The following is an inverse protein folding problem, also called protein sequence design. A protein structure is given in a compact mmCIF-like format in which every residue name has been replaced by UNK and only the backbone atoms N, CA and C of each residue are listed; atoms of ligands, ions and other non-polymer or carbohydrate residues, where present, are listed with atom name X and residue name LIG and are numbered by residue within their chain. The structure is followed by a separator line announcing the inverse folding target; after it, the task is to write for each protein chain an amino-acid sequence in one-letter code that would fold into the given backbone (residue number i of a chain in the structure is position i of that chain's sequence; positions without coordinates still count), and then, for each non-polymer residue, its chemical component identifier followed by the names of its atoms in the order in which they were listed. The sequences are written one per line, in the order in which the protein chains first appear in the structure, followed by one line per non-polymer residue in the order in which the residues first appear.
data_IF_860358179733
#
_entry.id   IF_860358179733
#
_cell.length_a   1.000
_cell.length_b   1.000
_cell.length_c   1.000
_cell.angle_alpha   90.00
_cell.angle_beta   90.00
_cell.angle_gamma   90.00
#
_symmetry.space_group_name_H-M   'P 1'
#
loop_
_entity.id
_entity.type
_entity.pdbx_description
1 polymer ?
#
# COMPACT_ATOMS: atom_id res chain seq x y z
N UNK A 1 55.85 -23.77 40.50
CA UNK A 1 55.20 -22.28 40.69
C UNK A 1 53.40 -22.99 40.99
N UNK A 2 53.00 -22.10 42.15
CA UNK A 2 51.36 -22.81 42.63
C UNK A 2 50.88 -23.48 42.96
N UNK A 3 50.49 -23.54 43.97
CA UNK A 3 49.78 -24.70 45.21
C UNK A 3 48.40 -25.10 45.15
N UNK A 4 48.02 -25.88 44.80
CA UNK A 4 46.47 -26.49 45.58
C UNK A 4 46.62 -26.18 46.89
N UNK A 5 45.93 -25.77 47.30
CA UNK A 5 44.41 -25.55 48.59
C UNK A 5 43.07 -24.33 48.38
N UNK A 6 42.22 -24.44 48.80
CA UNK A 6 41.62 -25.17 50.35
C UNK A 6 40.36 -25.29 49.84
N UNK A 7 39.73 -26.91 50.35
CA UNK A 7 38.47 -27.23 50.99
C UNK A 7 38.24 -26.12 52.12
N UNK A 8 36.90 -25.70 51.85
CA UNK A 8 36.12 -25.62 53.69
C UNK A 8 34.62 -25.56 52.92
N UNK A 9 34.38 -25.94 53.97
CA UNK A 9 32.66 -26.51 53.43
C UNK A 9 32.12 -25.70 54.74
N UNK A 10 30.68 -24.68 54.60
CA UNK A 10 30.12 -25.09 55.86
C UNK A 10 28.39 -24.12 55.37
N UNK A 11 27.48 -25.12 55.74
CA UNK A 11 25.84 -24.96 55.32
C UNK A 11 25.45 -23.84 56.29
N UNK A 12 24.81 -23.21 56.19
CA UNK A 12 23.28 -22.73 56.84
C UNK A 12 22.21 -22.59 56.01
N UNK A 13 21.50 -23.20 56.15
CA UNK A 13 20.32 -23.17 56.12
C UNK A 13 19.05 -21.38 56.05
N UNK A 14 18.24 -21.10 55.70
CA UNK A 14 16.94 -20.56 56.19
C UNK A 14 15.96 -20.03 55.03
N UNK A 15 14.83 -20.76 55.43
CA UNK A 15 13.62 -21.14 54.87
C UNK A 15 12.72 -20.33 53.80
N UNK A 16 11.62 -20.04 53.33
CA UNK A 16 10.64 -19.37 52.91
C UNK A 16 10.46 -18.43 51.67
N UNK A 17 9.64 -18.10 50.90
CA UNK A 17 7.94 -18.80 50.79
C UNK A 17 7.76 -18.92 49.19
N UNK A 18 7.09 -19.34 49.21
CA UNK A 18 5.84 -19.37 47.36
C UNK A 18 5.23 -17.85 46.96
N UNK A 19 6.28 -17.94 45.84
CA UNK A 19 5.05 -17.16 45.10
C UNK A 19 4.89 -17.71 43.55
N UNK A 20 3.64 -18.67 43.18
CA UNK A 20 3.41 -19.34 41.90
C UNK A 20 2.56 -17.77 41.40
N UNK A 21 3.62 -16.72 40.79
CA UNK A 21 2.84 -16.18 39.30
C UNK A 21 3.01 -16.76 38.26
N UNK A 22 2.13 -18.00 38.33
CA UNK A 22 1.64 -18.40 36.72
C UNK A 22 1.62 -16.78 35.94
N UNK A 23 2.34 -16.25 34.83
CA UNK A 23 2.11 -15.34 34.10
C UNK A 23 0.82 -16.28 32.57
N UNK A 24 0.27 -16.19 33.19
CA UNK A 24 -0.61 -16.89 31.78
C UNK A 24 0.09 -16.27 30.77
N UNK A 25 0.64 -16.93 29.35
CA UNK A 25 0.49 -16.41 27.99
C UNK A 25 -0.83 -15.54 27.83
N UNK A 26 -0.93 -14.25 27.75
CA UNK A 26 -1.95 -13.73 27.37
C UNK A 26 -1.52 -13.56 25.96
N UNK A 27 -1.11 -14.39 25.27
CA UNK A 27 -1.32 -14.27 23.60
C UNK A 27 -2.38 -13.15 23.22
N UNK A 28 -2.48 -11.83 23.68
CA UNK A 28 -3.23 -11.30 22.96
C UNK A 28 -2.47 -10.52 21.55
N UNK A 29 -2.84 -11.53 20.92
CA UNK A 29 -2.16 -11.88 19.18
C UNK A 29 -4.06 -11.35 18.32
N UNK A 30 -4.09 -10.67 19.20
CA UNK A 30 -5.01 -9.72 18.38
C UNK A 30 -4.28 -8.99 17.23
N UNK A 31 -3.38 -10.15 16.53
CA UNK A 31 -4.04 -10.03 14.82
C UNK A 31 -4.88 -9.60 13.98
N UNK A 32 -5.93 -8.53 13.94
CA UNK A 32 -7.14 -8.22 13.54
C UNK A 32 -5.99 -8.06 12.25
N UNK A 33 -5.47 -9.42 11.19
CA UNK A 33 -5.18 -8.93 10.15
C UNK A 33 -6.35 -8.62 9.40
N UNK A 34 -7.28 -7.48 9.31
CA UNK A 34 -8.16 -6.47 9.06
C UNK A 34 -7.28 -5.89 7.86
N UNK A 35 -6.99 -6.78 6.61
CA UNK A 35 -6.83 -6.30 5.43
C UNK A 35 -7.58 -5.52 5.33
N UNK A 36 -7.58 -3.86 4.88
CA UNK A 36 -8.20 -2.93 4.59
C UNK A 36 -9.24 -3.46 3.51
N UNK A 37 -10.56 -3.29 3.61
CA UNK A 37 -11.38 -3.78 3.11
C UNK A 37 -11.91 -2.37 2.23
N UNK A 38 -11.68 -1.93 0.38
CA UNK A 38 -11.91 -0.95 0.52
C UNK A 38 -10.85 0.40 -0.17
N UNK A 39 -9.46 -0.22 -0.01
CA UNK A 39 -8.38 0.78 -0.24
C UNK A 39 -7.56 0.77 -1.44
N UNK A 40 -6.78 1.32 -1.24
CA UNK A 40 -5.70 1.33 -2.48
C UNK A 40 -4.49 1.82 -1.93
N UNK A 41 -3.38 0.93 -1.76
CA UNK A 41 -2.13 0.96 -0.92
C UNK A 41 -0.84 1.09 -1.80
N UNK A 42 0.35 1.97 -1.83
CA UNK A 42 0.94 1.62 -2.77
C UNK A 42 2.97 2.20 -1.91
N UNK A 43 3.81 1.88 -2.41
CA UNK A 43 5.16 2.47 -1.73
C UNK A 43 5.20 3.96 -3.05
N UNK A 44 5.22 5.03 -2.29
CA UNK A 44 5.91 6.00 -3.47
C UNK A 44 6.99 6.90 -2.97
N UNK A 45 7.94 7.00 -4.84
CA UNK A 45 9.24 7.36 -4.51
C UNK A 45 9.30 8.73 -5.05
N UNK A 46 10.43 9.37 -5.14
CA UNK A 46 11.06 10.65 -5.65
C UNK A 46 11.98 10.28 -6.79
N UNK A 47 12.63 9.07 -6.65
CA UNK A 47 13.56 8.53 -7.34
C UNK A 47 13.80 7.29 -7.36
N UNK A 48 13.89 6.56 -8.38
CA UNK A 48 13.75 4.74 -8.73
C UNK A 48 14.86 4.33 -7.99
N UNK A 49 15.79 4.91 -7.75
CA UNK A 49 16.95 4.14 -6.56
C UNK A 49 16.51 4.21 -5.12
N UNK A 50 16.02 4.98 -4.66
CA UNK A 50 15.47 5.52 -3.61
C UNK A 50 15.54 4.13 -2.30
N UNK A 51 16.05 3.82 -1.58
CA UNK A 51 16.13 2.75 -0.63
C UNK A 51 14.93 2.22 0.72
N UNK A 52 14.21 3.75 0.49
CA UNK A 52 12.89 3.52 1.64
C UNK A 52 12.01 4.45 1.31
N UNK A 53 10.91 4.40 -0.12
CA UNK A 53 9.60 4.84 -0.50
C UNK A 53 8.89 5.55 0.74
N UNK A 54 7.97 6.17 0.74
CA UNK A 54 7.02 6.24 1.25
C UNK A 54 6.07 5.55 1.46
N UNK A 55 5.45 5.32 2.33
CA UNK A 55 4.17 4.35 2.56
C UNK A 55 3.19 6.04 1.81
N UNK A 56 2.31 5.24 0.48
CA UNK A 56 1.54 5.96 0.37
C UNK A 56 -0.16 4.98 0.64
N UNK A 57 -1.50 5.87 1.36
CA UNK A 57 -2.49 4.86 1.74
C UNK A 57 -3.84 5.72 1.17
N UNK A 58 -4.67 5.42 0.43
CA UNK A 58 -6.47 6.06 0.70
C UNK A 58 -6.83 6.05 2.02
N UNK A 59 -7.24 7.47 1.89
CA UNK A 59 -8.04 7.72 3.31
C UNK A 59 -9.90 7.36 2.71
N UNK A 60 -9.73 7.39 1.36
CA UNK A 60 -11.39 6.73 0.79
C UNK A 60 -10.88 6.67 -1.10
N UNK A 61 -11.61 5.47 -1.25
CA UNK A 61 -11.80 4.63 -2.34
C UNK A 61 -13.54 5.30 -2.93
N UNK A 62 -13.88 5.03 -4.42
CA UNK A 62 -14.55 5.34 -5.04
C UNK A 62 -13.96 4.79 -6.51
N UNK A 63 -14.96 3.70 -6.72
CA UNK A 63 -14.62 3.22 -8.43
C UNK A 63 -15.97 2.91 -8.74
N UNK A 64 -16.11 3.56 -10.18
CA UNK A 64 -17.34 3.70 -11.34
C UNK A 64 -17.11 2.66 -12.25
N UNK A 65 -17.59 1.63 -12.64
CA UNK A 65 -17.85 1.26 -13.95
C UNK A 65 -18.66 2.08 -14.79
N UNK A 66 -18.44 2.54 -15.98
CA UNK A 66 -19.61 3.15 -17.31
C UNK A 66 -19.17 2.24 -18.09
N UNK A 67 -19.94 1.69 -18.95
CA UNK A 67 -19.71 1.51 -20.56
C UNK A 67 -18.69 0.65 -20.85
N UNK A 68 -18.15 -0.04 -19.78
CA UNK A 68 -17.44 -0.91 -19.76
C UNK A 68 -16.08 -0.35 -19.49
N UNK A 69 -15.55 0.71 -19.19
CA UNK A 69 -14.93 1.60 -18.65
C UNK A 69 -14.66 1.76 -17.04
N UNK A 70 -13.66 1.10 -16.56
CA UNK A 70 -13.39 1.02 -15.28
C UNK A 70 -12.68 2.48 -14.35
N UNK A 71 -13.32 3.36 -13.43
CA UNK A 71 -12.43 4.30 -13.22
C UNK A 71 -12.53 4.11 -11.49
N UNK A 72 -11.28 4.31 -10.65
CA UNK A 72 -10.87 4.15 -9.44
C UNK A 72 -10.13 5.37 -9.71
N UNK A 73 -10.82 5.98 -8.37
CA UNK A 73 -10.20 7.03 -7.59
C UNK A 73 -10.43 7.12 -6.32
N UNK A 74 -9.05 7.07 -5.55
CA UNK A 74 -8.30 6.56 -4.24
C UNK A 74 -7.75 8.35 -3.79
N UNK A 75 -8.21 8.86 -3.10
CA UNK A 75 -7.70 9.71 -2.30
C UNK A 75 -7.08 9.85 -1.23
N UNK A 76 -5.66 10.17 -1.25
CA UNK A 76 -4.93 9.51 -0.73
C UNK A 76 -5.10 10.14 1.43
N UNK A 77 -4.31 10.01 2.54
CA UNK A 77 -4.36 10.24 3.81
C UNK A 77 -3.43 11.47 4.39
N UNK A 78 -3.18 11.72 2.66
CA UNK A 78 -1.97 13.31 2.58
C UNK A 78 -2.58 14.97 2.16
N UNK A 79 -4.02 14.05 1.57
CA UNK A 79 -4.92 14.93 0.62
C UNK A 79 -4.62 14.70 -1.14
N UNK A 80 -3.26 13.72 -1.33
CA UNK A 80 -3.31 13.66 -3.10
C UNK A 80 -4.09 12.43 -3.41
N UNK A 81 -4.60 12.59 -4.86
CA UNK A 81 -5.48 11.87 -5.48
C UNK A 81 -4.70 11.27 -6.34
N UNK A 82 -5.39 9.84 -6.18
CA UNK A 82 -4.68 8.78 -7.17
C UNK A 82 -6.05 8.22 -8.97
N UNK A 83 -5.92 8.69 -9.52
CA UNK A 83 -7.03 8.05 -10.17
C UNK A 83 -6.42 6.94 -11.69
N UNK A 84 -6.99 5.62 -11.40
CA UNK A 84 -6.77 4.79 -12.71
C UNK A 84 -7.84 4.81 -13.08
N UNK A 85 -7.69 4.55 -14.61
CA UNK A 85 -8.38 4.15 -15.83
C UNK A 85 -8.15 2.74 -16.52
N UNK A 86 -9.15 1.99 -16.49
CA UNK A 86 -9.09 0.49 -17.41
C UNK A 86 -10.07 0.79 -18.43
N UNK A 87 -9.77 0.33 -19.81
CA UNK A 87 -10.86 0.19 -20.63
C UNK A 87 -11.28 -1.21 -20.69
N UNK A 88 -11.76 -2.02 -19.64
CA UNK A 88 -12.16 -2.89 -19.05
C UNK A 88 -13.07 -3.00 -18.04
N UNK A 89 -13.92 -4.36 -18.09
CA UNK A 89 -14.46 -4.58 -16.87
C UNK A 89 -14.34 -6.31 -16.55
N UNK A 90 -13.27 -6.67 -16.64
CA UNK A 90 -12.34 -7.69 -16.51
C UNK A 90 -11.32 -8.27 -15.92
N UNK A 91 -10.43 -9.65 -15.18
CA UNK A 91 -9.61 -9.87 -14.90
C UNK A 91 -8.64 -9.30 -15.92
N UNK A 92 -7.10 -8.74 -15.97
CA UNK A 92 -6.15 -8.79 -16.91
C UNK A 92 -4.75 -8.35 -16.54
N UNK A 93 -3.96 -7.76 -17.74
CA UNK A 93 -2.64 -7.10 -17.22
C UNK A 93 -3.18 -5.59 -18.29
N UNK A 94 -3.26 -4.60 -17.85
CA UNK A 94 -3.48 -3.19 -18.33
C UNK A 94 -1.98 -2.85 -18.34
N UNK A 95 -1.53 -3.11 -19.51
CA UNK A 95 -0.17 -2.31 -19.66
C UNK A 95 -0.81 -0.94 -19.63
N UNK A 96 0.48 0.66 -19.02
CA UNK A 96 0.35 1.68 -19.40
C UNK A 96 0.40 2.28 -20.87
N UNK A 97 -1.02 2.45 -21.66
CA UNK A 97 -0.07 2.69 -23.05
C UNK A 97 -1.20 3.72 -23.45
N UNK A 98 -0.78 5.24 -24.31
CA UNK A 98 -1.63 5.92 -24.52
C UNK A 98 -2.83 5.31 -25.40
N UNK A 99 -2.20 4.12 -26.49
CA UNK A 99 -3.06 3.90 -27.66
C UNK A 99 -3.77 1.71 -26.74
N UNK A 100 -3.51 1.49 -25.67
CA UNK A 100 -4.58 0.91 -24.81
C UNK A 100 -5.58 1.43 -24.16
N UNK A 101 -5.80 2.33 -23.66
CA UNK A 101 -6.52 3.12 -23.10
C UNK A 101 -6.42 3.20 -21.53
N UNK A 102 -5.36 2.13 -20.90
CA UNK A 102 -5.10 2.46 -19.91
C UNK A 102 -4.27 3.64 -19.38
N UNK A 103 -5.37 4.38 -18.60
CA UNK A 103 -4.22 5.62 -17.95
C UNK A 103 -4.45 5.93 -16.29
N UNK A 104 -2.97 6.67 -16.14
CA UNK A 104 -3.17 7.22 -14.69
C UNK A 104 -3.01 8.57 -14.61
N UNK A 105 -3.87 9.23 -13.35
CA UNK A 105 -3.15 10.58 -12.99
C UNK A 105 -3.21 10.79 -11.77
N UNK A 106 -1.97 11.26 -11.59
CA UNK A 106 -1.51 11.60 -9.55
C UNK A 106 -1.94 13.05 -9.48
N UNK A 107 -2.19 13.72 -8.80
CA UNK A 107 -2.46 14.83 -8.14
C UNK A 107 -1.96 14.92 -6.59
N UNK A 108 -0.93 16.05 -6.49
CA UNK A 108 -0.19 16.30 -4.73
C UNK A 108 -1.04 16.90 -4.19
N UNK A 109 -2.02 17.68 -5.01
CA UNK A 109 -3.19 18.73 -4.42
C UNK A 109 -3.78 18.82 -5.47
N UNK A 110 -5.23 17.92 -5.07
CA UNK A 110 -6.24 18.25 -6.55
C UNK A 110 -6.86 19.17 -6.34
N UNK A 111 -7.00 20.40 -5.26
CA UNK A 111 -7.67 21.53 -5.43
C UNK A 111 -6.69 22.43 -5.98
N UNK A 112 -5.43 22.32 -5.59
CA UNK A 112 -5.11 23.62 -6.02
C UNK A 112 -4.36 23.52 -7.77
N UNK A 113 -4.58 21.96 -7.98
CA UNK A 113 -4.25 21.91 -9.23
C UNK A 113 -5.29 21.94 -10.20
N UNK A 114 -6.24 22.55 -10.23
CA UNK A 114 -7.35 23.55 -10.92
C UNK A 114 -7.07 23.98 -11.65
N UNK A 115 -5.80 24.91 -10.31
CA UNK A 115 -5.31 26.82 -11.05
C UNK A 115 -3.87 26.50 -11.52
N UNK A 116 -3.04 25.42 -11.04
CA UNK A 116 -1.22 25.13 -11.18
C UNK A 116 -1.59 23.60 -11.84
N UNK A 117 -1.10 23.77 -13.09
CA UNK A 117 -1.28 21.94 -13.62
C UNK A 117 0.07 21.70 -13.28
N UNK A 118 0.85 22.59 -12.82
CA UNK A 118 2.34 22.01 -12.23
C UNK A 118 1.95 21.22 -10.86
N UNK A 119 1.19 20.67 -10.75
CA UNK A 119 0.79 19.93 -9.70
C UNK A 119 0.30 18.30 -9.82
N UNK A 120 0.15 17.87 -11.87
CA UNK A 120 -0.59 17.02 -12.00
C UNK A 120 0.62 16.15 -12.41
N UNK A 121 0.42 14.84 -12.22
CA UNK A 121 1.03 13.92 -12.64
C UNK A 121 0.96 13.10 -13.75
N UNK A 122 0.85 12.65 -15.09
CA UNK A 122 0.28 11.92 -16.02
C UNK A 122 0.97 10.42 -16.03
N UNK A 123 0.52 9.77 -16.57
CA UNK A 123 1.32 8.22 -16.58
C UNK A 123 2.14 8.76 -17.81
N UNK A 124 3.13 7.38 -18.18
CA UNK A 124 4.35 7.76 -19.30
C UNK A 124 3.97 6.38 -20.07
N UNK A 125 3.69 6.43 -21.06
CA UNK A 125 3.70 5.03 -21.92
C UNK A 125 4.95 3.97 -22.08
N UNK A 126 4.14 2.90 -21.66
CA UNK A 126 4.78 1.70 -21.22
C UNK A 126 5.99 1.63 -19.94
N UNK A 127 6.07 2.59 -19.24
CA UNK A 127 6.25 2.23 -17.60
C UNK A 127 5.83 1.45 -16.60
N UNK A 128 4.68 1.32 -17.08
CA UNK A 128 3.74 -0.14 -15.86
C UNK A 128 3.08 -0.19 -16.47
N UNK A 129 1.83 -1.01 -15.36
CA UNK A 129 0.79 -1.64 -15.86
C UNK A 129 0.08 -1.71 -14.24
N UNK A 130 -1.86 -2.03 -14.34
CA UNK A 130 -2.46 -2.31 -13.41
C UNK A 130 -2.92 -3.84 -14.01
N UNK A 131 -2.59 -4.72 -12.57
CA UNK A 131 -2.82 -6.10 -12.66
C UNK A 131 -4.47 -6.06 -11.87
N UNK A 132 -5.69 -6.59 -12.86
CA UNK A 132 -7.05 -7.01 -12.42
C UNK A 132 -6.82 -8.51 -11.68
N UNK A 133 -6.63 -8.88 -10.65
CA UNK A 133 -7.00 -10.42 -10.19
C UNK A 133 -8.14 -10.74 -9.78
N UNK A 134 -9.14 -10.04 -9.12
CA UNK A 134 -10.36 -10.57 -9.48
C UNK A 134 -11.43 -8.98 -10.14
N UNK A 135 -12.50 -9.09 -10.43
CA UNK A 135 -13.22 -8.46 -11.04
C UNK A 135 -14.97 -8.98 -11.02
N UNK A 136 -15.04 -9.12 -9.44
CA UNK A 136 -16.39 -9.49 -9.11
C UNK A 136 -17.46 -9.10 -9.21
N UNK A 137 -18.41 -8.99 -10.72
CA UNK A 137 -19.59 -8.61 -11.09
C UNK A 137 -20.84 -8.70 -9.81
N UNK A 138 -20.30 -9.68 -9.22
CA UNK A 138 -22.07 -10.01 -8.33
C UNK A 138 -22.23 -9.16 -6.85
N UNK A 139 -20.65 -9.04 -6.46
CA UNK A 139 -20.84 -8.50 -5.38
C UNK A 139 -20.06 -6.83 -5.38
N UNK A 140 -19.70 -6.76 -6.82
CA UNK A 140 -19.50 -5.31 -7.01
C UNK A 140 -17.78 -4.84 -6.96
N UNK A 141 -16.91 -5.49 -6.91
CA UNK A 141 -15.62 -5.81 -5.87
C UNK A 141 -14.11 -5.92 -7.39
N UNK A 142 -13.60 -5.02 -7.04
CA UNK A 142 -12.23 -5.18 -7.77
C UNK A 142 -11.16 -5.47 -6.82
N UNK A 143 -10.47 -6.21 -7.10
CA UNK A 143 -8.79 -6.39 -6.56
C UNK A 143 -7.56 -5.79 -7.72
N UNK A 144 -6.46 -5.81 -7.14
CA UNK A 144 -5.62 -6.20 -8.08
C UNK A 144 -4.17 -5.52 -7.46
N UNK A 145 -3.35 -5.47 -8.23
CA UNK A 145 -1.95 -4.72 -7.89
C UNK A 145 -1.74 -3.61 -8.89
N UNK A 146 -0.65 -2.82 -8.64
CA UNK A 146 -0.04 -2.04 -9.84
C UNK A 146 1.54 -1.78 -9.33
N UNK A 147 2.01 -1.22 -10.42
CA UNK A 147 3.27 -0.53 -10.40
C UNK A 147 3.14 0.13 -11.59
N UNK A 148 3.94 1.39 -11.29
CA UNK A 148 4.03 2.35 -12.17
C UNK A 148 5.07 3.66 -12.47
N UNK A 149 5.17 4.33 -13.16
CA UNK A 149 5.70 5.76 -13.23
C UNK A 149 5.01 6.74 -13.67
N UNK A 150 4.72 7.87 -12.61
CA UNK A 150 4.12 9.32 -13.69
C UNK A 150 4.94 10.36 -13.50
N UNK A 151 4.71 11.57 -14.44
CA UNK A 151 5.68 12.31 -14.71
C UNK A 151 4.59 13.83 -14.48
N UNK A 152 5.58 14.78 -13.87
CA UNK A 152 4.45 16.39 -14.17
C UNK A 152 5.18 17.00 -15.37
N UNK A 153 4.36 17.10 -16.44
CA UNK A 153 4.98 17.06 -17.90
C UNK A 153 5.56 18.66 -18.02
N UNK A 154 5.59 19.51 -17.49
CA UNK A 154 6.00 20.90 -17.03
C UNK A 154 7.20 20.65 -15.97
N UNK A 155 7.39 20.02 -15.09
CA UNK A 155 8.75 20.25 -14.61
C UNK A 155 9.78 19.21 -14.84
N UNK A 156 9.00 17.86 -15.80
CA UNK A 156 10.13 16.09 -15.40
C UNK A 156 10.13 15.71 -14.73
N UNK A 157 9.23 16.34 -13.47
CA UNK A 157 9.43 15.61 -12.11
C UNK A 157 8.49 14.63 -11.85
N UNK A 158 9.35 13.17 -11.27
CA UNK A 158 8.64 11.88 -11.58
C UNK A 158 8.07 11.42 -9.83
N UNK A 159 7.44 10.65 -10.02
CA UNK A 159 7.05 9.68 -9.27
C UNK A 159 6.95 8.09 -9.67
N UNK A 160 7.35 7.15 -8.71
CA UNK A 160 7.45 5.64 -8.84
C UNK A 160 6.94 5.25 -7.23
N UNK A 161 5.41 4.61 -8.27
CA UNK A 161 4.26 3.74 -7.49
C UNK A 161 4.85 2.39 -7.62
N UNK A 162 4.81 1.65 -6.34
CA UNK A 162 5.71 0.62 -6.40
C UNK A 162 5.06 -0.22 -5.42
N UNK A 163 4.49 -1.88 -5.68
CA UNK A 163 4.06 -2.43 -4.42
C UNK A 163 2.45 -2.28 -4.12
N UNK A 164 2.03 -1.55 -5.01
CA UNK A 164 0.57 -1.05 -5.66
C UNK A 164 -0.14 -1.97 -5.47
N UNK A 165 -1.61 -1.61 -4.38
CA UNK A 165 -2.08 -2.62 -4.31
C UNK A 165 -3.45 -2.69 -3.81
N UNK A 166 -4.96 -2.94 -4.87
CA UNK A 166 -5.74 -2.77 -4.89
C UNK A 166 -7.21 -4.05 -3.92
N UNK A 167 -7.29 -3.24 -3.09
CA UNK A 167 -8.62 -4.15 -1.97
C UNK A 167 -9.56 -4.46 -1.88
N UNK A 168 -10.17 -4.92 -2.64
CA UNK A 168 -11.55 -5.15 -2.47
C UNK A 168 -12.54 -3.78 -2.82
N UNK A 169 -12.41 -2.86 -3.65
CA UNK A 169 -12.71 -1.90 -3.78
C UNK A 169 -14.09 -1.76 -4.77
N UNK A 170 -15.12 -1.50 -3.33
CA UNK A 170 -16.14 -1.42 -3.80
C UNK A 170 -16.67 -0.52 -4.86
N UNK A 171 -17.73 -0.93 -6.37
CA UNK A 171 -17.77 -0.05 -7.60
C UNK A 171 -19.09 0.11 -7.58
N UNK A 172 -19.43 1.01 -8.20
CA UNK A 172 -20.98 1.25 -8.94
C UNK A 172 -20.95 1.43 -10.27
N UNK A 173 -22.11 1.35 -10.97
CA UNK A 173 -22.54 1.40 -12.05
C UNK A 173 -22.83 2.61 -12.51
#
# INVERSE_FOLDING_TARGET
MKKFTHLFALVFAVVTLASLAGCNDDDDNNNNNNNPTNSVEAKIATDATIATPADWKSASVTAVLNNGVTTITAVGTDGSQLTITLPDDATGTYNLSASGGTSVIYMEDPIAAGTNPNLIFYDIDGTGSVVITKFDKTNKKISGTFQFQVMRMLSGVRRYFTLGEISDVTYTE
#
